data_IF_048256173958
#
_entry.id   IF_048256173958
#
_cell.length_a   1.000
_cell.length_b   1.000
_cell.length_c   1.000
_cell.angle_alpha   90.00
_cell.angle_beta   90.00
_cell.angle_gamma   90.00
#
_symmetry.space_group_name_H-M   'P 1'
#
loop_
_entity.id
_entity.type
_entity.pdbx_description
1 polymer ?
#
# COMPACT_ATOMS: atom_id res chain seq x y z
N UNK A 1 37.91 -18.80 -11.16
CA UNK A 1 38.43 -17.86 -10.46
C UNK A 1 36.87 -17.89 -9.54
N UNK A 2 36.69 -18.02 -8.01
CA UNK A 2 35.49 -18.18 -7.26
C UNK A 2 35.73 -16.84 -6.48
N UNK A 3 34.23 -15.91 -6.22
CA UNK A 3 34.63 -14.65 -5.54
C UNK A 3 34.77 -14.97 -3.70
N UNK A 4 35.08 -14.67 -3.48
CA UNK A 4 35.26 -14.85 -1.69
C UNK A 4 34.44 -13.75 -0.90
N UNK A 5 34.15 -14.51 0.09
CA UNK A 5 33.24 -13.32 0.81
C UNK A 5 34.27 -12.32 1.75
N UNK A 6 33.68 -11.38 1.73
CA UNK A 6 34.37 -10.09 2.26
C UNK A 6 34.89 -10.65 3.41
N UNK A 7 33.83 -10.71 4.55
CA UNK A 7 34.16 -11.01 5.78
C UNK A 7 34.53 -11.97 6.52
N UNK A 8 34.30 -13.30 5.78
CA UNK A 8 34.83 -14.63 6.37
C UNK A 8 35.45 -15.26 5.46
N UNK A 9 36.03 -15.24 4.32
CA UNK A 9 36.43 -15.73 3.31
C UNK A 9 36.26 -16.97 2.49
N UNK A 10 34.94 -17.19 3.12
CA UNK A 10 33.84 -18.24 2.49
C UNK A 10 34.00 -18.09 0.79
N UNK A 11 33.44 -19.34 -0.11
CA UNK A 11 32.99 -19.13 -1.35
C UNK A 11 31.39 -17.97 -1.17
N UNK A 12 31.77 -16.95 -1.79
CA UNK A 12 30.48 -15.78 -2.09
C UNK A 12 29.17 -16.51 -2.91
N UNK A 13 27.97 -15.69 -2.42
CA UNK A 13 27.23 -16.82 -2.82
C UNK A 13 26.12 -15.89 -3.31
N UNK A 14 26.70 -14.40 -2.83
CA UNK A 14 25.95 -13.49 -3.95
C UNK A 14 26.47 -12.02 -3.54
N UNK A 15 25.89 -10.61 -3.98
CA UNK A 15 26.40 -9.76 -4.22
C UNK A 15 25.86 -8.37 -3.30
N UNK A 16 26.55 -7.65 -2.45
CA UNK A 16 25.38 -7.31 -1.46
C UNK A 16 25.61 -5.66 -2.82
N UNK A 17 23.98 -5.58 -2.71
CA UNK A 17 22.92 -4.70 -4.08
C UNK A 17 23.72 -3.33 -3.57
N UNK A 18 24.10 -2.52 -2.47
CA UNK A 18 24.61 -1.36 -2.37
C UNK A 18 26.05 -1.01 -2.91
N UNK A 19 26.80 -2.01 -2.08
CA UNK A 19 28.08 -1.28 -2.30
C UNK A 19 29.18 -2.33 -2.82
N UNK A 20 28.12 -3.34 -3.66
CA UNK A 20 28.87 -4.55 -4.42
C UNK A 20 29.90 -5.67 -3.83
N UNK A 21 30.13 -5.70 -2.83
CA UNK A 21 30.85 -6.54 -1.65
C UNK A 21 30.23 -8.14 -2.13
N UNK A 22 30.97 -8.90 -2.07
CA UNK A 22 30.76 -10.50 -2.36
C UNK A 22 30.32 -10.73 -1.09
N UNK A 23 29.29 -11.43 -0.80
CA UNK A 23 28.77 -11.93 0.34
C UNK A 23 28.57 -13.40 0.46
N UNK A 24 29.02 -14.04 1.57
CA UNK A 24 28.79 -15.77 1.81
C UNK A 24 27.13 -15.84 2.21
N UNK A 25 26.67 -16.38 2.29
CA UNK A 25 25.17 -17.40 3.10
C UNK A 25 24.48 -16.62 4.20
N UNK A 26 25.81 -16.93 5.00
CA UNK A 26 25.82 -16.08 6.61
C UNK A 26 25.65 -14.90 7.12
N UNK A 27 25.86 -13.77 5.77
CA UNK A 27 26.54 -12.38 5.78
C UNK A 27 25.41 -11.75 5.11
N UNK A 28 23.99 -12.30 4.40
CA UNK A 28 23.26 -12.43 3.54
C UNK A 28 22.38 -11.56 4.06
N UNK A 29 21.66 -10.35 4.37
CA UNK A 29 20.67 -9.96 4.85
C UNK A 29 19.52 -9.54 3.38
N UNK A 30 18.28 -10.56 3.52
CA UNK A 30 17.67 -9.86 2.25
C UNK A 30 16.44 -8.82 3.03
N UNK A 31 16.56 -7.70 2.38
CA UNK A 31 15.43 -6.80 2.86
C UNK A 31 14.85 -6.20 1.62
N UNK A 32 13.84 -5.72 2.25
CA UNK A 32 12.62 -5.17 0.79
C UNK A 32 13.05 -3.44 0.68
N UNK A 33 13.61 -3.25 -0.33
CA UNK A 33 13.73 -1.89 -0.68
C UNK A 33 12.90 -1.36 -1.67
N UNK A 34 12.07 -0.02 -1.35
CA UNK A 34 10.82 0.52 -1.43
C UNK A 34 11.64 1.77 -2.96
N UNK A 35 12.78 1.89 -2.65
CA UNK A 35 13.53 2.19 -3.82
C UNK A 35 13.94 1.55 -5.51
N UNK A 36 14.01 0.06 -4.95
CA UNK A 36 14.15 -0.78 -5.84
C UNK A 36 12.72 -1.33 -5.94
N UNK A 37 12.23 -1.14 -7.44
CA UNK A 37 10.82 -1.45 -7.49
C UNK A 37 10.66 -2.44 -8.84
N UNK A 38 9.77 -3.43 -8.63
CA UNK A 38 9.99 -4.56 -9.83
C UNK A 38 8.47 -4.57 -10.20
N UNK A 39 7.83 -3.86 -11.19
CA UNK A 39 6.55 -3.29 -12.12
C UNK A 39 6.13 -4.98 -12.62
N UNK A 40 5.45 -5.54 -12.54
CA UNK A 40 4.22 -6.19 -13.31
C UNK A 40 3.02 -6.22 -14.12
N UNK A 41 2.90 -6.57 -14.66
CA UNK A 41 1.79 -6.62 -15.82
C UNK A 41 0.43 -6.66 -15.12
N UNK A 42 0.16 -6.80 -13.96
CA UNK A 42 -0.95 -7.63 -13.37
C UNK A 42 -2.03 -6.13 -12.96
N UNK A 43 -1.89 -5.04 -12.93
CA UNK A 43 -2.40 -4.16 -12.40
C UNK A 43 -3.97 -3.88 -13.19
N UNK A 44 -4.00 -4.34 -13.95
CA UNK A 44 -5.83 -4.12 -14.49
C UNK A 44 -7.14 -5.05 -13.66
N UNK A 45 -6.53 -6.24 -13.61
CA UNK A 45 -7.24 -6.22 -12.03
C UNK A 45 -7.66 -5.04 -11.11
N UNK A 46 -6.49 -5.23 -10.25
CA UNK A 46 -6.41 -4.00 -9.67
C UNK A 46 -7.02 -2.64 -9.98
N UNK A 47 -6.81 -2.40 -11.13
CA UNK A 47 -7.50 -0.98 -12.05
C UNK A 47 -8.91 -1.33 -11.83
N UNK A 48 -9.26 -1.96 -12.53
CA UNK A 48 -10.71 -2.82 -12.41
C UNK A 48 -11.23 -2.60 -11.41
N UNK A 49 -11.03 -3.47 -9.84
CA UNK A 49 -10.95 -3.34 -8.83
C UNK A 49 -11.47 -2.12 -8.19
N UNK A 50 -10.56 -1.02 -7.94
CA UNK A 50 -10.29 0.15 -7.90
C UNK A 50 -11.59 1.47 -8.40
N UNK A 51 -12.04 1.13 -9.96
CA UNK A 51 -12.90 1.56 -10.61
C UNK A 51 -14.42 1.15 -10.09
N UNK A 52 -14.45 -0.33 -9.48
CA UNK A 52 -15.87 -0.79 -8.81
C UNK A 52 -15.87 -0.15 -7.34
N UNK A 53 -15.09 -0.24 -6.49
CA UNK A 53 -14.47 -0.18 -5.36
C UNK A 53 -14.88 1.76 -4.98
N UNK A 54 -14.83 2.12 -6.15
CA UNK A 54 -15.14 3.83 -6.31
C UNK A 54 -16.71 3.98 -6.98
N UNK A 55 -17.24 3.06 -7.73
CA UNK A 55 -18.39 3.26 -8.42
C UNK A 55 -19.50 2.67 -7.79
N UNK A 56 -18.97 1.39 -7.65
CA UNK A 56 -19.98 0.20 -7.33
C UNK A 56 -20.56 0.33 -6.13
N UNK A 57 -20.31 0.97 -4.91
CA UNK A 57 -21.03 1.41 -3.60
C UNK A 57 -22.21 2.37 -3.97
N UNK A 58 -21.64 3.56 -4.80
CA UNK A 58 -22.96 4.60 -5.43
C UNK A 58 -23.96 3.85 -6.03
N UNK A 59 -23.77 2.99 -6.96
CA UNK A 59 -24.32 1.94 -8.35
C UNK A 59 -25.36 1.34 -7.58
N UNK A 60 -24.66 0.43 -6.90
CA UNK A 60 -25.67 -0.72 -5.86
C UNK A 60 -26.49 0.06 -4.81
N UNK A 61 -26.21 0.92 -4.35
CA UNK A 61 -26.97 1.89 -3.38
C UNK A 61 -27.74 2.65 -3.76
N UNK A 62 -27.59 3.53 -4.62
CA UNK A 62 -28.42 4.45 -5.17
C UNK A 62 -29.76 4.21 -6.77
N UNK A 63 -29.07 3.07 -6.80
CA UNK A 63 -29.62 2.57 -8.60
C UNK A 63 -30.22 1.63 -8.62
N UNK A 64 -29.37 0.04 -8.15
CA UNK A 64 -29.85 -1.13 -8.12
C UNK A 64 -30.75 -1.30 -7.09
N UNK A 65 -29.96 -1.12 -5.80
CA UNK A 65 -30.95 -1.42 -4.53
C UNK A 65 -31.24 -0.24 -3.19
N UNK A 66 -31.77 1.17 -3.67
CA UNK A 66 -31.73 2.11 -3.70
C UNK A 66 -32.62 2.10 -1.47
N UNK A 67 -33.48 0.99 -1.39
CA UNK A 67 -34.21 0.73 -0.38
C UNK A 67 -33.66 -0.11 0.69
N UNK A 68 -32.20 -0.81 0.41
CA UNK A 68 -32.18 -2.31 0.71
C UNK A 68 -31.32 -1.82 1.94
N UNK A 69 -30.26 -0.83 1.54
CA UNK A 69 -29.26 -0.43 2.89
C UNK A 69 -30.59 -0.19 4.50
N UNK A 70 -31.54 0.38 3.69
CA UNK A 70 -32.32 1.54 5.19
C UNK A 70 -33.61 -0.07 5.66
N UNK A 71 -33.88 -0.57 5.11
CA UNK A 71 -34.57 -1.93 5.20
C UNK A 71 -33.83 -3.14 5.97
N UNK A 72 -32.46 -3.06 5.39
CA UNK A 72 -31.56 -4.27 6.47
C UNK A 72 -31.23 -3.53 7.56
N UNK A 73 -30.49 -2.22 7.42
CA UNK A 73 -30.50 -1.26 8.48
C UNK A 73 -31.41 -1.63 9.87
N UNK A 74 -32.76 -1.22 9.69
CA UNK A 74 -33.99 -1.17 10.65
C UNK A 74 -34.23 -3.23 10.56
N UNK A 75 -33.77 -4.05 9.59
CA UNK A 75 -34.45 -5.26 10.35
C UNK A 75 -33.23 -5.52 11.12
N UNK A 76 -31.88 -5.16 11.45
CA UNK A 76 -30.58 -5.49 11.73
C UNK A 76 -30.56 -4.77 13.37
N UNK A 77 -30.64 -3.42 13.21
CA UNK A 77 -30.54 -2.65 14.23
C UNK A 77 -31.39 -1.91 15.10
N UNK A 78 -32.81 -2.10 14.30
CA UNK A 78 -33.90 -1.30 14.50
C UNK A 78 -34.11 0.35 14.19
N UNK A 79 -32.82 0.68 13.87
CA UNK A 79 -32.36 2.08 13.58
C UNK A 79 -32.14 2.32 12.54
N UNK A 80 -32.13 3.55 11.48
CA UNK A 80 -31.28 3.67 10.64
C UNK A 80 -30.02 4.19 10.92
N UNK A 81 -28.79 3.60 10.69
CA UNK A 81 -27.23 3.72 11.21
C UNK A 81 -26.56 4.70 10.24
N UNK A 82 -27.54 5.66 9.10
CA UNK A 82 -26.99 5.87 7.90
C UNK A 82 -25.83 5.34 7.14
N UNK A 83 -25.83 4.05 7.45
CA UNK A 83 -24.96 3.66 5.96
C UNK A 83 -24.70 3.56 4.92
N UNK A 84 -25.41 3.58 4.83
CA UNK A 84 -25.39 4.52 2.93
C UNK A 84 -24.36 5.50 2.48
N UNK A 85 -24.53 6.70 3.19
CA UNK A 85 -23.57 7.45 3.58
C UNK A 85 -22.26 7.11 3.72
N UNK A 86 -22.09 6.47 4.74
CA UNK A 86 -20.57 5.88 5.29
C UNK A 86 -20.06 4.76 3.95
N UNK A 87 -20.74 4.04 3.75
CA UNK A 87 -20.37 2.79 2.66
C UNK A 87 -20.12 3.50 1.51
N UNK A 88 -20.52 4.68 0.72
CA UNK A 88 -20.17 5.49 -0.13
C UNK A 88 -18.85 6.37 -0.13
N UNK A 89 -18.75 6.84 1.15
CA UNK A 89 -17.70 7.92 1.31
C UNK A 89 -16.52 6.83 1.59
N UNK A 90 -16.81 5.78 1.94
CA UNK A 90 -15.65 5.08 2.04
C UNK A 90 -15.38 4.11 0.78
N UNK A 91 -15.77 3.67 -0.10
CA UNK A 91 -16.28 3.25 -1.69
C UNK A 91 -15.18 4.30 -1.88
N UNK A 92 -15.25 5.86 -2.24
CA UNK A 92 -14.58 6.67 -2.45
C UNK A 92 -13.50 6.77 -1.94
N UNK A 93 -12.90 7.10 -0.84
CA UNK A 93 -11.91 6.90 -0.16
C UNK A 93 -10.60 6.08 -0.42
N UNK A 94 -11.30 4.71 -0.67
CA UNK A 94 -10.78 3.11 -1.17
C UNK A 94 -10.68 3.01 -2.35
N UNK A 95 -11.33 3.61 -3.13
CA UNK A 95 -11.29 3.28 -4.23
C UNK A 95 -10.48 4.45 -5.04
N UNK A 96 -10.08 6.05 -4.59
CA UNK A 96 -8.98 6.97 -5.12
C UNK A 96 -7.79 6.28 -4.21
N UNK A 97 -7.40 5.32 -3.49
CA UNK A 97 -6.24 4.98 -2.70
C UNK A 97 -6.04 4.20 -3.95
N UNK A 98 -6.69 3.22 -4.42
CA UNK A 98 -6.25 2.34 -5.23
C UNK A 98 -5.54 2.64 -6.63
N UNK A 99 -6.56 3.57 -7.00
CA UNK A 99 -6.44 4.41 -7.83
C UNK A 99 -4.73 4.73 -8.20
N UNK A 100 -4.40 5.45 -6.83
CA UNK A 100 -3.26 5.98 -6.66
C UNK A 100 -2.03 5.13 -6.75
N UNK A 101 -2.13 3.93 -6.39
CA UNK A 101 -1.47 2.74 -5.92
C UNK A 101 -1.19 1.95 -7.54
N UNK A 102 -2.16 2.75 -8.30
CA UNK A 102 -1.60 1.98 -10.07
C UNK A 102 -0.87 3.09 -10.64
N UNK A 103 0.35 2.45 -10.91
CA UNK A 103 1.44 3.66 -12.09
C UNK A 103 0.81 3.32 -13.56
N UNK A 104 1.28 4.12 -14.23
CA UNK A 104 0.82 4.28 -16.12
C UNK A 104 2.64 4.52 -16.61
N UNK A 105 2.76 3.62 -17.47
CA UNK A 105 3.98 3.69 -18.31
C UNK A 105 3.36 4.33 -19.69
N UNK A 106 3.47 5.44 -20.64
CA UNK A 106 3.49 5.75 -21.66
C UNK A 106 4.31 4.60 -22.48
N UNK A 107 3.71 3.78 -23.42
CA UNK A 107 4.52 3.24 -25.02
C UNK A 107 4.47 4.12 -25.98
N UNK A 108 5.31 3.88 -26.67
CA UNK A 108 5.60 4.74 -28.10
C UNK A 108 4.23 4.57 -28.89
N UNK A 109 3.40 3.80 -28.58
CA UNK A 109 1.86 3.90 -29.52
C UNK A 109 1.14 4.44 -28.59
N UNK A 110 0.48 5.56 -28.74
CA UNK A 110 -0.77 6.50 -28.35
C UNK A 110 -1.99 5.23 -27.51
N UNK A 111 -1.92 4.13 -28.19
CA UNK A 111 -2.77 2.88 -28.21
C UNK A 111 -2.93 1.86 -27.45
N UNK A 112 -1.71 2.15 -26.40
CA UNK A 112 -1.09 0.77 -25.38
C UNK A 112 -0.24 1.28 -24.35
N UNK A 113 -1.70 2.05 -23.66
CA UNK A 113 -0.94 2.26 -22.15
C UNK A 113 -1.31 1.16 -21.26
N UNK A 114 0.45 0.64 -20.89
CA UNK A 114 0.33 -0.45 -19.81
C UNK A 114 -0.02 0.27 -18.93
N UNK A 115 -0.87 -0.60 -17.39
CA UNK A 115 -0.96 -0.06 -16.35
C UNK A 115 0.19 -1.14 -15.49
N UNK A 116 0.44 -0.66 -15.03
CA UNK A 116 2.09 -1.51 -14.06
C UNK A 116 1.85 -1.22 -12.38
N UNK A 117 1.86 -2.54 -12.08
CA UNK A 117 1.92 -2.36 -10.45
C UNK A 117 2.87 -2.55 -9.89
N UNK A 118 3.27 -1.45 -9.08
CA UNK A 118 4.40 -1.69 -8.11
C UNK A 118 4.65 -2.27 -7.34
N UNK A 119 5.93 -3.21 -6.99
CA UNK A 119 6.30 -4.07 -5.79
C UNK A 119 7.37 -3.73 -5.47
N UNK A 120 7.91 -4.04 -4.39
CA UNK A 120 9.45 -3.12 -3.57
C UNK A 120 9.88 -4.45 -3.32
N UNK A 121 11.08 -4.57 -4.39
CA UNK A 121 11.92 -5.84 -4.40
C UNK A 121 12.84 -6.12 -3.36
N UNK A 122 12.88 -7.53 -2.95
CA UNK A 122 14.18 -7.51 -2.22
C UNK A 122 15.43 -7.51 -2.70
N UNK A 123 16.26 -6.67 -1.67
CA UNK A 123 17.64 -6.63 -2.25
C UNK A 123 18.63 -7.15 -1.16
N UNK A 124 19.63 -7.88 -1.48
CA UNK A 124 20.86 -8.56 -0.59
C UNK A 124 21.51 -7.70 -0.06
N UNK A 125 21.76 -7.16 0.95
CA UNK A 125 22.91 -6.29 1.79
C UNK A 125 23.50 -6.51 3.10
N UNK A 126 24.55 -6.18 2.89
CA UNK A 126 25.51 -6.42 4.03
C UNK A 126 25.32 -5.64 5.59
N UNK A 127 25.75 -6.27 6.15
CA UNK A 127 25.89 -5.52 7.72
C UNK A 127 25.45 -4.40 8.16
N UNK A 128 26.76 -3.29 7.31
CA UNK A 128 27.00 -2.58 7.19
C UNK A 128 26.42 -1.80 6.34
N UNK A 129 25.21 -1.91 5.69
CA UNK A 129 24.68 -1.49 4.61
C UNK A 129 22.93 -1.59 5.07
N UNK A 130 23.15 -2.03 5.88
CA UNK A 130 21.86 -2.68 6.64
C UNK A 130 20.81 -1.25 7.45
N UNK A 131 22.35 -0.35 8.20
CA UNK A 131 22.17 1.07 8.72
C UNK A 131 21.34 1.82 7.91
N UNK A 132 21.77 1.85 7.01
CA UNK A 132 21.36 3.00 5.88
C UNK A 132 19.70 2.62 5.44
N UNK A 133 19.45 1.60 5.47
CA UNK A 133 17.90 0.84 5.74
C UNK A 133 17.09 1.09 6.60
N UNK A 134 17.65 1.52 7.55
CA UNK A 134 16.95 1.13 9.07
C UNK A 134 15.69 2.60 9.09
N UNK A 135 16.45 3.83 8.63
CA UNK A 135 15.27 5.09 8.26
C UNK A 135 13.81 4.54 7.59
N UNK A 136 13.88 3.79 6.30
CA UNK A 136 12.88 3.49 5.73
C UNK A 136 12.17 2.46 6.40
N UNK A 137 12.51 1.80 7.30
CA UNK A 137 12.06 0.47 8.31
C UNK A 137 11.09 1.36 9.09
N UNK A 138 11.41 2.76 10.14
CA UNK A 138 11.05 3.15 10.81
C UNK A 138 9.96 3.83 10.39
N UNK A 139 10.19 4.02 9.17
CA UNK A 139 9.10 4.78 8.22
C UNK A 139 7.97 4.22 7.94
N UNK A 140 8.04 3.01 7.47
CA UNK A 140 7.14 1.53 7.08
C UNK A 140 6.10 1.72 7.92
N UNK A 141 7.08 1.44 9.31
CA UNK A 141 6.30 0.95 10.60
C UNK A 141 5.66 1.83 11.13
N UNK A 142 6.20 3.47 11.21
CA UNK A 142 5.25 4.65 11.11
C UNK A 142 4.32 4.80 10.69
N UNK A 143 4.50 4.95 9.41
CA UNK A 143 3.15 4.72 8.40
C UNK A 143 2.24 3.50 8.97
N UNK A 144 2.44 2.53 8.94
CA UNK A 144 1.60 1.26 9.40
C UNK A 144 0.72 1.43 10.81
N UNK A 145 1.29 2.25 11.48
CA UNK A 145 1.00 2.19 12.80
C UNK A 145 0.10 3.19 13.01
N UNK A 146 0.18 4.40 12.16
CA UNK A 146 -0.56 5.61 11.82
C UNK A 146 -1.90 5.41 10.97
N UNK A 147 -1.83 4.18 9.86
CA UNK A 147 -3.34 3.11 9.37
C UNK A 147 -4.05 2.44 9.92
N UNK A 148 -2.96 1.83 11.24
CA UNK A 148 -4.04 1.01 11.67
C UNK A 148 -4.73 1.97 12.99
N UNK A 149 -3.93 3.00 13.38
CA UNK A 149 -4.59 3.74 14.66
C UNK A 149 -6.08 4.41 13.98
N UNK A 150 -5.69 5.01 12.34
CA UNK A 150 -7.17 5.12 11.99
C UNK A 150 -8.08 4.65 11.78
N UNK A 151 -7.43 3.21 11.25
CA UNK A 151 -8.49 1.66 11.66
C UNK A 151 -9.47 1.46 12.35
N UNK A 152 -8.59 1.89 13.61
CA UNK A 152 -9.12 1.21 15.28
C UNK A 152 -9.47 2.57 15.04
N UNK A 153 -9.76 3.71 15.38
CA UNK A 153 -9.96 4.93 15.96
C UNK A 153 -11.28 4.81 15.02
N UNK A 154 -11.53 4.69 13.93
CA UNK A 154 -12.75 4.84 12.86
C UNK A 154 -13.85 3.74 13.38
N UNK A 155 -13.35 2.40 13.72
CA UNK A 155 -13.98 1.45 14.14
C UNK A 155 -14.76 2.14 15.57
N UNK A 156 -13.78 2.31 16.74
CA UNK A 156 -14.33 3.28 17.54
C UNK A 156 -15.35 4.04 17.82
N UNK A 157 -15.16 5.15 16.38
CA UNK A 157 -16.02 5.97 16.84
C UNK A 157 -17.83 5.46 15.79
N UNK A 158 -17.80 4.80 15.19
CA UNK A 158 -18.73 3.85 14.87
C UNK A 158 -19.49 3.53 15.74
N UNK A 159 -18.59 2.21 16.37
CA UNK A 159 -19.20 2.03 17.79
C UNK A 159 -19.87 2.65 19.15
N UNK A 160 -19.35 3.77 18.82
CA UNK A 160 -19.41 4.71 20.01
C UNK A 160 -20.66 5.78 19.63
N UNK A 161 -20.65 6.01 18.29
CA UNK A 161 -21.75 6.93 17.88
C UNK A 161 -22.69 6.97 17.81
N UNK A 162 -22.83 5.30 17.07
CA UNK A 162 -23.91 4.32 16.69
C UNK A 162 -24.40 5.00 15.56
N UNK A 163 -23.70 5.54 14.65
CA UNK A 163 -23.79 6.19 13.15
C UNK A 163 -22.69 5.57 12.26
N UNK A 164 -22.88 4.89 11.16
CA UNK A 164 -21.81 4.86 10.30
C UNK A 164 -21.70 5.13 9.88
N UNK A 165 -22.15 6.64 9.81
CA UNK A 165 -21.20 7.61 8.57
C UNK A 165 -19.96 7.79 8.83
N UNK A 166 -19.27 7.64 10.15
CA UNK A 166 -17.73 7.76 10.39
C UNK A 166 -17.13 6.24 9.78
N UNK A 167 -17.29 5.80 8.83
CA UNK A 167 -16.86 4.56 8.51
C UNK A 167 -15.75 4.95 7.28
N UNK A 168 -15.81 6.00 6.58
CA UNK A 168 -14.81 7.00 6.13
C UNK A 168 -13.27 7.08 6.57
N UNK A 169 -13.36 7.10 8.00
CA UNK A 169 -12.00 7.48 9.33
C UNK A 169 -11.67 5.74 8.71
N UNK A 170 -12.54 4.77 8.97
CA UNK A 170 -11.50 3.20 8.80
C UNK A 170 -11.40 3.30 7.29
N UNK A 171 -11.49 3.46 6.16
CA UNK A 171 -11.14 3.47 5.13
C UNK A 171 -9.99 4.55 4.59
N UNK A 172 -9.81 5.30 5.63
CA UNK A 172 -8.91 6.50 5.01
C UNK A 172 -7.55 5.85 5.87
N UNK A 173 -7.78 4.53 6.72
CA UNK A 173 -6.81 3.77 6.97
C UNK A 173 -6.33 2.62 6.55
N UNK A 174 -7.65 2.53 6.32
CA UNK A 174 -6.88 1.58 4.66
C UNK A 174 -6.49 1.93 3.58
N UNK A 175 -6.89 3.54 2.88
CA UNK A 175 -6.34 3.84 2.29
C UNK A 175 -4.71 4.53 2.30
N UNK A 176 -4.33 4.63 3.18
CA UNK A 176 -3.07 4.61 4.07
C UNK A 176 -1.95 3.71 3.93
N UNK A 177 -2.90 2.51 4.56
CA UNK A 177 -2.38 1.19 4.39
C UNK A 177 -1.63 0.68 2.42
N UNK A 178 -2.63 1.08 2.31
CA UNK A 178 -2.86 1.03 0.69
C UNK A 178 -1.49 1.82 -0.10
N UNK A 179 -1.52 3.03 0.11
CA UNK A 179 -0.65 3.96 -0.56
C UNK A 179 0.88 4.26 0.11
N UNK A 180 1.04 3.14 0.90
CA UNK A 180 2.24 3.45 2.40
C UNK A 180 3.44 3.29 1.51
N UNK A 181 3.63 2.58 0.47
CA UNK A 181 4.90 2.55 0.15
C UNK A 181 5.20 3.56 -0.97
N UNK A 182 4.15 4.24 -1.55
CA UNK A 182 4.53 5.87 -1.94
C UNK A 182 4.18 6.83 -0.96
N UNK A 183 4.00 6.83 -0.24
CA UNK A 183 3.81 7.58 0.86
C UNK A 183 5.48 7.77 1.76
N UNK A 184 6.00 6.47 1.92
CA UNK A 184 7.60 6.61 2.26
C UNK A 184 8.25 6.55 1.37
N UNK A 185 8.31 6.41 -0.08
CA UNK A 185 8.74 7.32 -0.80
C UNK A 185 8.68 8.67 -1.45
N UNK A 186 7.64 9.36 -1.30
CA UNK A 186 7.58 10.67 -1.15
C UNK A 186 8.41 11.43 0.30
N UNK A 187 8.12 10.97 0.93
CA UNK A 187 8.65 11.50 2.21
C UNK A 187 10.65 11.34 2.39
N UNK A 188 10.76 10.36 1.76
CA UNK A 188 12.41 9.79 1.33
C UNK A 188 12.78 11.09 0.27
N UNK A 189 12.01 11.15 -0.27
CA UNK A 189 12.16 12.19 -1.60
C UNK A 189 12.29 13.90 -0.79
N UNK A 190 11.51 14.20 -0.10
CA UNK A 190 11.51 15.18 0.43
C UNK A 190 12.26 15.46 1.82
N UNK A 191 12.91 14.53 2.60
CA UNK A 191 13.87 14.91 3.15
C UNK A 191 15.42 14.64 2.35
N UNK A 192 15.64 14.43 1.15
CA UNK A 192 16.60 14.09 0.25
C UNK A 192 17.56 13.27 0.58
N UNK A 193 16.55 11.77 0.97
CA UNK A 193 17.81 10.59 1.06
C UNK A 193 17.66 10.11 -0.16
N UNK A 194 17.14 10.70 -1.36
CA UNK A 194 17.42 9.50 -2.59
C UNK A 194 18.27 9.81 -3.51
N UNK A 195 19.64 10.82 -3.20
CA UNK A 195 20.26 11.19 -3.97
C UNK A 195 21.83 10.87 -3.32
N UNK A 196 21.67 9.65 -2.45
CA UNK A 196 23.20 8.87 -2.13
C UNK A 196 23.12 7.86 -2.51
#
# INVERSE_FOLDING_TARGET
MSLRCVNDGDDATGVCGVCGSPLCTACQSERRDSRLATYTSGAGLRLALAVAVLVGPFLLLNVVFPNAVLIGSRALFGRSLFLKAGLVNSGYVLGLALLFSVWYRPHDSLLNVRVLDREGTARILCEDCVGDVQSQRVLHLGVQLVAGLLALGGVYLVFTSGLADDLWVVALGGAVYVVRDEIVLGIGALTGETDA
#
